data_IF_250523019701
#
_entry.id   IF_250523019701
#
_cell.length_a   1.000
_cell.length_b   1.000
_cell.length_c   1.000
_cell.angle_alpha   90.00
_cell.angle_beta   90.00
_cell.angle_gamma   90.00
#
_symmetry.space_group_name_H-M   'P 1'
#
loop_
_entity.id
_entity.type
_entity.pdbx_description
1 polymer ?
#
# COMPACT_ATOMS: atom_id res chain seq x y z
N UNK A 1 -6.97 -5.94 -6.75
CA UNK A 1 -6.25 -4.90 -7.55
C UNK A 1 -6.20 -3.50 -7.34
N UNK A 2 -4.92 -3.03 -7.22
CA UNK A 2 -5.21 -1.30 -7.24
C UNK A 2 -5.94 -0.81 -7.66
N UNK A 3 -7.21 0.54 -7.32
CA UNK A 3 -7.76 1.03 -8.36
C UNK A 3 -7.10 2.44 -8.16
N UNK A 4 -6.20 2.61 -6.85
CA UNK A 4 -5.76 4.22 -6.86
C UNK A 4 -4.40 4.40 -6.02
N UNK A 5 -3.80 4.74 -6.32
CA UNK A 5 -2.40 5.45 -5.57
C UNK A 5 -2.21 6.34 -5.43
N UNK A 6 -2.04 6.69 -4.24
CA UNK A 6 -1.34 8.41 -3.42
C UNK A 6 0.13 8.02 -2.88
N UNK A 7 0.24 9.15 -2.73
CA UNK A 7 1.81 9.13 -1.41
C UNK A 7 2.02 10.55 -1.10
N UNK A 8 2.49 10.38 0.20
CA UNK A 8 2.71 11.61 1.56
C UNK A 8 4.02 11.39 1.66
N UNK A 9 4.69 12.28 2.44
CA UNK A 9 5.93 12.01 3.65
C UNK A 9 5.28 12.66 4.59
N UNK A 10 5.10 12.20 5.64
CA UNK A 10 4.88 12.36 6.87
C UNK A 10 5.92 11.99 8.16
N UNK A 11 6.39 13.13 8.25
CA UNK A 11 7.55 13.07 9.74
C UNK A 11 9.07 12.27 9.03
N UNK A 12 9.26 12.74 7.99
CA UNK A 12 10.19 12.26 7.00
C UNK A 12 9.99 10.99 6.35
N UNK A 13 9.17 10.03 6.52
CA UNK A 13 8.42 9.11 6.37
C UNK A 13 8.12 8.54 5.10
N UNK A 14 8.27 8.03 3.70
CA UNK A 14 7.12 8.04 2.55
C UNK A 14 6.14 7.08 3.09
N UNK A 15 4.64 7.17 2.86
CA UNK A 15 3.49 6.93 2.84
C UNK A 15 2.75 6.24 2.04
N UNK A 16 2.06 5.00 1.43
CA UNK A 16 1.77 5.53 0.39
C UNK A 16 0.12 4.66 0.69
N UNK A 17 -1.14 5.30 0.03
CA UNK A 17 -2.12 5.50 0.12
C UNK A 17 -2.63 4.65 -0.66
N UNK A 18 -2.98 3.32 -0.77
CA UNK A 18 -3.60 2.11 -2.21
C UNK A 18 -4.66 2.11 -1.51
N UNK A 19 -5.89 2.25 -2.65
CA UNK A 19 -7.21 1.75 -2.80
C UNK A 19 -7.62 1.01 -3.50
N UNK A 20 -8.11 -0.38 -2.72
CA UNK A 20 -8.83 -1.93 -3.28
C UNK A 20 -9.72 -1.90 -2.81
N UNK A 21 -10.42 -2.37 -3.94
CA UNK A 21 -12.11 -2.54 -3.27
C UNK A 21 -12.85 -1.33 -3.05
N UNK A 22 -12.72 -0.47 -3.07
CA UNK A 22 -13.41 0.72 -2.41
C UNK A 22 -12.51 1.17 -0.87
N UNK A 23 -11.77 0.21 -0.39
CA UNK A 23 -11.13 0.70 0.58
C UNK A 23 -9.75 0.75 0.91
N UNK A 24 -9.69 2.00 1.62
CA UNK A 24 -8.01 2.82 1.52
C UNK A 24 -6.89 2.05 2.26
N UNK A 25 -6.07 1.63 1.94
CA UNK A 25 -5.39 1.28 3.32
C UNK A 25 -3.30 1.93 2.98
N UNK A 26 -3.15 2.04 4.37
CA UNK A 26 -1.72 2.87 4.88
C UNK A 26 -0.96 2.34 4.61
N UNK A 27 0.17 1.84 3.38
CA UNK A 27 1.42 1.31 4.03
C UNK A 27 2.77 2.51 4.02
N UNK A 28 3.36 2.24 4.67
CA UNK A 28 4.87 2.71 5.12
C UNK A 28 5.35 2.15 3.88
N UNK A 29 6.48 2.98 3.45
CA UNK A 29 7.80 2.66 2.41
C UNK A 29 8.46 1.50 2.73
N UNK A 30 8.50 1.37 4.43
CA UNK A 30 9.62 0.31 4.78
C UNK A 30 8.89 -1.13 4.88
N UNK A 31 7.86 -1.70 4.50
CA UNK A 31 6.72 -2.45 4.39
C UNK A 31 7.19 -3.39 3.06
N UNK A 32 7.39 -2.40 1.95
CA UNK A 32 7.58 -2.99 0.77
C UNK A 32 8.79 -1.78 -0.26
N UNK A 33 9.60 -1.91 -0.44
CA UNK A 33 10.29 -1.17 -1.91
C UNK A 33 10.09 -1.30 -2.99
N UNK A 34 8.89 -1.74 -3.43
CA UNK A 34 8.41 -1.46 -4.89
C UNK A 34 7.19 -0.92 -4.91
N UNK A 35 6.69 -0.08 -3.60
CA UNK A 35 5.41 0.91 -3.56
C UNK A 35 5.91 2.30 -4.21
N UNK A 36 7.11 2.49 -4.66
CA UNK A 36 7.09 3.39 -5.78
C UNK A 36 6.56 3.39 -7.22
N UNK A 37 6.58 2.21 -7.98
CA UNK A 37 6.63 1.15 -9.28
C UNK A 37 5.29 0.84 -8.87
N UNK A 38 4.83 1.05 -8.21
CA UNK A 38 3.16 0.21 -8.65
C UNK A 38 2.63 1.14 -9.15
N UNK A 39 1.74 0.51 -10.33
CA UNK A 39 0.70 1.13 -10.80
C UNK A 39 -0.98 0.59 -10.98
N UNK A 40 -1.94 1.43 -11.23
CA UNK A 40 -3.42 0.62 -11.34
C UNK A 40 -3.13 -0.71 -11.86
N UNK A 41 -4.08 -1.55 -11.43
CA UNK A 41 -4.66 -2.86 -11.96
C UNK A 41 -3.14 -4.09 -11.11
N UNK A 42 -2.16 -3.26 -10.32
CA UNK A 42 -1.35 -4.38 -10.17
C UNK A 42 -1.85 -4.74 -8.81
N UNK A 43 -1.57 -6.61 -9.05
CA UNK A 43 -2.13 -7.21 -7.89
C UNK A 43 -1.37 -7.75 -6.50
N UNK A 44 -1.49 -7.03 -5.77
CA UNK A 44 -0.93 -7.28 -4.23
C UNK A 44 -2.13 -8.12 -3.32
N UNK A 45 -0.74 -8.09 -2.29
CA UNK A 45 -1.83 -9.31 -0.77
C UNK A 45 -1.19 -8.59 -0.01
N UNK A 46 -1.72 -7.61 1.14
CA UNK A 46 -2.07 -7.01 1.96
C UNK A 46 -2.33 -8.31 3.06
N UNK A 47 -1.55 -8.37 4.26
CA UNK A 47 -1.92 -8.58 5.87
C UNK A 47 -1.89 -7.38 6.61
N UNK A 48 -3.27 -7.44 6.57
CA UNK A 48 -3.66 -6.09 8.08
C UNK A 48 -4.37 -6.91 9.03
N UNK A 49 -3.90 -6.16 10.03
CA UNK A 49 -4.57 -6.68 11.61
C UNK A 49 -6.21 -6.28 11.69
N UNK A 50 -6.28 -6.47 12.74
CA UNK A 50 -7.66 -6.48 13.19
C UNK A 50 -7.86 -4.82 13.67
N UNK A 51 -6.77 -4.07 13.89
CA UNK A 51 -7.05 -2.38 13.62
C UNK A 51 -7.48 -1.48 12.23
N UNK A 52 -6.96 -2.49 11.99
CA UNK A 52 -6.98 -1.97 10.08
C UNK A 52 -5.22 -1.52 10.34
N UNK A 53 -4.14 -1.94 10.75
CA UNK A 53 -2.85 -1.38 9.37
C UNK A 53 -2.22 -2.07 8.95
N UNK A 54 -1.43 -2.15 8.42
CA UNK A 54 -0.52 -2.77 7.41
C UNK A 54 0.72 -3.42 7.97
N UNK A 55 0.37 -4.65 8.13
CA UNK A 55 1.88 -4.96 8.36
C UNK A 55 2.79 -5.88 7.14
N UNK A 56 2.39 -6.42 5.88
CA UNK A 56 2.87 -6.77 5.13
C UNK A 56 2.00 -6.39 3.88
N UNK A 57 3.16 -6.63 2.77
CA UNK A 57 2.55 -6.31 1.55
C UNK A 57 3.48 -7.13 0.80
N UNK A 58 2.81 -8.04 0.01
CA UNK A 58 3.59 -8.48 -1.87
C UNK A 58 2.82 -8.06 -2.64
N UNK A 59 3.58 -8.04 -3.87
CA UNK A 59 3.39 -7.74 -5.15
C UNK A 59 3.34 -9.14 -5.60
N UNK A 60 2.32 -9.13 -6.06
CA UNK A 60 1.62 -10.61 -6.61
C UNK A 60 1.84 -10.58 -8.63
N UNK A 61 2.37 -11.83 -9.07
CA UNK A 61 2.52 -12.02 -10.53
C UNK A 61 0.66 -12.75 -10.96
#
# INVERSE_FOLDING_TARGET
>A
NLDQIAAVVKEGNSVYYLKIDGSIYQVPIQLNEELPFLVPDTAVKLQVREDGQVEKMEVVD
#
